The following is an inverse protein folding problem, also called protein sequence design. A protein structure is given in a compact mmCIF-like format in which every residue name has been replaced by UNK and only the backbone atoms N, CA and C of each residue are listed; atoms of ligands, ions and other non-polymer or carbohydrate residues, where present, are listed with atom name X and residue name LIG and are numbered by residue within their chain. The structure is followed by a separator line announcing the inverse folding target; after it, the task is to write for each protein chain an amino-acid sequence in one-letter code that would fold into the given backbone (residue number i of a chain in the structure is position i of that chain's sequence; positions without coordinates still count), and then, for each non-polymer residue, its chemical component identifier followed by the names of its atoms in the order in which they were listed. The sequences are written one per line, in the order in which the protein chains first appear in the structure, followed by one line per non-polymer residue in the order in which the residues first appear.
data_IF_789772712534
#
_entry.id   IF_789772712534
#
_cell.length_a   1.000
_cell.length_b   1.000
_cell.length_c   1.000
_cell.angle_alpha   90.00
_cell.angle_beta   90.00
_cell.angle_gamma   90.00
#
_symmetry.space_group_name_H-M   'P 1'
#
loop_
_entity.id
_entity.type
_entity.pdbx_description
1 polymer ?
#
# COMPACT_ATOMS: atom_id res chain seq x y z
N UNK A 1 -26.28 45.54 -30.18
CA UNK A 1 -26.03 47.16 -29.57
C UNK A 1 -25.96 46.65 -27.99
N UNK A 2 -25.15 46.58 -26.85
CA UNK A 2 -24.53 46.21 -25.53
C UNK A 2 -22.92 46.66 -25.61
N UNK A 3 -22.78 47.49 -25.02
CA UNK A 3 -21.64 47.89 -24.68
C UNK A 3 -20.24 46.83 -24.63
N UNK A 4 -19.84 46.50 -25.45
CA UNK A 4 -18.85 45.77 -25.26
C UNK A 4 -17.87 46.84 -25.17
N UNK A 5 -17.08 46.47 -23.75
CA UNK A 5 -15.79 46.57 -22.91
C UNK A 5 -14.90 45.97 -23.52
N UNK A 6 -14.16 46.27 -24.87
CA UNK A 6 -13.25 45.34 -25.30
C UNK A 6 -11.71 46.71 -24.93
N UNK A 7 -11.53 45.51 -23.81
CA UNK A 7 -10.30 45.95 -23.97
C UNK A 7 -9.22 45.28 -24.64
N UNK A 8 -9.07 46.10 -25.42
CA UNK A 8 -7.41 46.09 -25.92
C UNK A 8 -6.27 46.85 -25.32
N UNK A 9 -5.54 45.67 -24.57
CA UNK A 9 -4.02 46.20 -24.37
C UNK A 9 -3.37 44.62 -23.99
N UNK A 10 -2.46 44.78 -24.83
CA UNK A 10 -1.10 43.88 -24.41
C UNK A 10 -0.20 44.53 -23.63
N UNK A 11 -0.50 44.95 -22.31
CA UNK A 11 0.09 45.32 -21.46
C UNK A 11 0.45 44.66 -20.41
N UNK A 12 1.95 43.90 -20.48
CA UNK A 12 2.66 42.74 -19.89
C UNK A 12 3.02 43.24 -18.61
N UNK A 13 2.48 44.63 -17.92
CA UNK A 13 2.85 44.99 -16.99
C UNK A 13 2.21 45.49 -15.63
N UNK A 14 0.63 44.96 -16.39
CA UNK A 14 -0.31 45.69 -15.60
C UNK A 14 -0.22 44.70 -14.26
N UNK A 15 0.22 45.22 -12.97
CA UNK A 15 0.06 45.03 -11.39
C UNK A 15 -1.31 44.25 -11.12
N UNK A 16 -2.32 45.22 -11.63
CA UNK A 16 -3.73 44.80 -11.18
C UNK A 16 -4.45 44.13 -12.14
N UNK A 17 -4.98 42.93 -12.43
CA UNK A 17 -6.46 43.36 -13.26
C UNK A 17 -7.46 43.06 -13.29
N UNK A 18 -7.90 43.62 -13.45
CA UNK A 18 -9.65 43.41 -13.24
C UNK A 18 -10.03 42.13 -13.73
N UNK A 19 -11.23 41.35 -12.80
CA UNK A 19 -11.39 40.04 -12.71
C UNK A 19 -12.64 40.01 -11.92
N UNK A 20 -13.35 38.78 -11.97
CA UNK A 20 -14.52 38.42 -11.20
C UNK A 20 -13.74 37.07 -10.06
N UNK A 21 -13.65 37.49 -8.97
CA UNK A 21 -13.88 36.14 -8.30
C UNK A 21 -15.09 35.35 -8.03
N UNK A 22 -15.64 34.55 -8.18
CA UNK A 22 -17.18 33.84 -8.59
C UNK A 22 -17.73 34.51 -9.41
N UNK A 23 -18.55 35.34 -8.82
CA UNK A 23 -20.28 36.51 -8.82
C UNK A 23 -19.51 37.84 -8.40
N UNK A 24 -18.36 38.45 -7.85
CA UNK A 24 -18.07 39.27 -7.21
C UNK A 24 -16.64 40.06 -8.00
N UNK A 25 -17.21 41.30 -8.29
CA UNK A 25 -15.78 41.86 -8.86
C UNK A 25 -14.54 42.16 -8.26
N UNK A 26 -13.51 41.72 -8.55
CA UNK A 26 -12.01 41.34 -7.96
C UNK A 26 -11.40 42.06 -9.00
N UNK A 27 -9.72 42.61 -8.12
CA UNK A 27 -8.39 42.64 -8.76
C UNK A 27 -7.47 41.28 -7.98
N UNK A 28 -7.43 41.24 -9.43
CA UNK A 28 -5.82 40.29 -9.22
C UNK A 28 -4.79 40.70 -9.17
N UNK A 29 -4.11 40.55 -8.03
CA UNK A 29 -2.39 41.16 -8.01
C UNK A 29 -1.61 40.35 -8.68
N UNK A 30 -1.18 40.69 -9.70
CA UNK A 30 -0.03 40.24 -10.77
C UNK A 30 1.54 40.78 -10.24
N UNK A 31 2.63 40.13 -10.33
CA UNK A 31 3.71 40.49 -10.25
C UNK A 31 4.62 41.70 -8.93
N UNK A 32 3.71 41.46 -8.15
CA UNK A 32 3.67 41.80 -6.49
C UNK A 32 4.58 40.82 -5.45
N UNK A 33 5.55 41.42 -5.06
CA UNK A 33 6.33 41.12 -3.92
C UNK A 33 5.72 40.49 -2.78
N UNK A 34 6.35 39.42 -1.97
CA UNK A 34 5.93 39.20 -0.24
C UNK A 34 5.35 40.34 0.09
N UNK A 35 6.63 41.43 0.40
CA UNK A 35 6.10 42.31 1.37
C UNK A 35 5.34 43.27 0.89
N UNK A 36 5.06 43.64 -0.44
CA UNK A 36 4.05 44.80 -1.72
C UNK A 36 2.70 44.04 -0.72
N UNK A 37 2.43 42.86 -1.08
CA UNK A 37 1.36 42.13 -0.75
C UNK A 37 1.15 42.55 0.32
N UNK A 38 2.04 41.96 1.30
CA UNK A 38 1.81 42.28 3.10
C UNK A 38 0.86 43.53 2.99
N UNK A 39 1.81 45.04 2.56
CA UNK A 39 1.59 45.75 2.35
C UNK A 39 0.20 46.43 2.30
N UNK A 40 0.08 45.76 1.37
CA UNK A 40 -1.40 46.27 0.07
C UNK A 40 -2.96 45.41 1.06
N UNK A 41 -2.67 44.16 1.40
CA UNK A 41 -3.53 43.87 2.59
C UNK A 41 -3.69 44.51 3.88
N UNK A 42 -2.65 44.99 4.22
CA UNK A 42 -2.47 46.35 5.64
C UNK A 42 -3.40 47.11 4.91
N UNK A 43 -3.46 47.87 4.06
CA UNK A 43 -4.25 48.68 3.59
C UNK A 43 -5.16 48.72 3.72
N UNK A 44 -5.67 47.50 2.38
CA UNK A 44 -6.95 46.66 2.35
C UNK A 44 -7.76 47.29 3.97
N UNK A 45 -7.86 46.36 4.52
CA UNK A 45 -8.14 45.87 6.04
C UNK A 45 -8.57 47.22 6.89
N UNK A 46 -7.62 48.17 6.36
CA UNK A 46 -7.70 49.23 7.67
C UNK A 46 -8.10 50.42 7.40
N UNK A 47 -8.48 50.87 5.70
CA UNK A 47 -8.81 51.77 5.23
C UNK A 47 -10.27 51.41 4.15
N UNK A 48 -10.22 50.51 3.64
CA UNK A 48 -11.34 50.08 3.41
C UNK A 48 -12.29 49.24 3.74
N UNK A 49 -13.54 49.10 3.87
CA UNK A 49 -15.10 48.23 4.73
C UNK A 49 -15.21 47.46 3.99
N UNK A 50 -15.31 47.75 2.47
CA UNK A 50 -16.42 47.26 1.08
C UNK A 50 -15.08 46.06 0.03
N UNK A 51 -14.47 46.42 0.69
CA UNK A 51 -12.76 45.44 -0.04
C UNK A 51 -11.96 44.57 0.84
N UNK A 52 -11.70 43.36 0.69
CA UNK A 52 -12.02 42.32 0.88
C UNK A 52 -10.11 41.08 0.49
N UNK A 53 -9.46 41.03 1.11
CA UNK A 53 -8.30 40.76 0.78
C UNK A 53 -8.25 39.29 0.69
N UNK A 54 -8.10 38.39 -0.46
CA UNK A 54 -8.08 37.18 -0.62
C UNK A 54 -6.68 36.22 -0.92
N UNK A 55 -6.70 35.09 -0.71
CA UNK A 55 -5.61 34.15 -1.24
C UNK A 55 -5.77 33.42 -1.29
N UNK A 56 -6.08 32.63 -2.59
CA UNK A 56 -6.36 31.33 -3.77
C UNK A 56 -5.42 30.67 -3.95
N UNK A 57 -4.77 29.13 -3.74
CA UNK A 57 -4.39 28.81 -4.57
C UNK A 57 -4.71 27.83 -5.99
N UNK A 58 -4.11 28.45 -7.17
CA UNK A 58 -4.24 27.94 -7.88
C UNK A 58 -3.46 26.51 -8.61
N UNK A 59 -3.93 25.83 -9.45
CA UNK A 59 -3.81 24.66 -10.00
C UNK A 59 -2.18 23.82 -10.22
N UNK A 60 -2.10 25.59 -11.20
CA UNK A 60 -0.22 25.39 -11.61
C UNK A 60 0.61 26.28 -11.24
N UNK A 61 0.41 26.99 -10.51
CA UNK A 61 1.30 28.25 -9.97
C UNK A 61 0.87 28.69 -8.55
N UNK A 62 1.77 29.24 -7.43
CA UNK A 62 2.15 29.71 -7.06
C UNK A 62 0.41 30.77 -6.47
N UNK A 63 -0.20 30.87 -4.78
CA UNK A 63 -1.35 31.42 -4.16
C UNK A 63 -1.02 32.82 -5.40
N UNK A 64 -2.22 32.68 -5.64
CA UNK A 64 -3.11 34.33 -6.14
C UNK A 64 -3.74 34.98 -5.11
N UNK A 65 -2.97 36.79 -5.20
CA UNK A 65 -4.12 37.16 -4.34
C UNK A 65 -5.07 38.01 -4.69
N UNK A 66 -6.11 38.27 -4.35
CA UNK A 66 -7.68 38.53 -5.04
C UNK A 66 -7.79 39.70 -3.78
N UNK A 67 -8.40 41.28 -4.60
CA UNK A 67 -9.20 42.03 -3.72
C UNK A 67 -10.60 42.01 -4.32
N UNK A 68 -11.10 41.70 -3.37
CA UNK A 68 -12.95 41.25 -3.86
C UNK A 68 -13.56 42.71 -3.37
N UNK A 69 -14.50 43.29 -3.91
CA UNK A 69 -15.40 44.12 -3.73
C UNK A 69 -16.86 43.19 -2.65
N UNK A 70 -17.33 43.58 -1.64
CA UNK A 70 -18.13 42.92 -1.16
C UNK A 70 -19.16 44.63 -0.72
N UNK A 71 -20.70 43.86 -0.80
CA UNK A 71 -21.44 45.13 -0.76
C UNK A 71 -21.79 45.31 0.98
N UNK A 72 -21.67 44.65 1.47
CA UNK A 72 -22.34 44.51 3.20
C UNK A 72 -20.94 43.40 3.75
N UNK A 73 -21.02 43.97 5.32
CA UNK A 73 -20.52 42.90 6.63
C UNK A 73 -21.29 41.65 5.94
N UNK A 74 -22.52 41.18 5.80
CA UNK A 74 -23.15 39.91 5.40
C UNK A 74 -22.24 39.41 4.58
N UNK A 75 -22.27 39.75 3.39
CA UNK A 75 -21.46 39.39 2.18
C UNK A 75 -20.28 38.98 2.02
N UNK A 76 -19.30 39.77 3.00
CA UNK A 76 -18.00 39.64 3.23
C UNK A 76 -17.96 38.47 4.19
N UNK A 77 -18.63 38.04 5.33
CA UNK A 77 -18.44 36.88 6.17
C UNK A 77 -18.74 35.83 4.90
N UNK A 78 -19.88 35.88 4.44
CA UNK A 78 -19.99 34.67 3.04
C UNK A 78 -18.82 34.24 2.47
N UNK A 79 -18.16 35.55 1.89
CA UNK A 79 -17.31 35.37 1.54
C UNK A 79 -15.77 34.80 2.13
N UNK A 80 -15.66 35.57 2.96
CA UNK A 80 -14.63 34.56 4.39
C UNK A 80 -15.30 32.88 4.24
N UNK A 81 -16.34 32.92 4.84
CA UNK A 81 -16.75 31.52 5.17
C UNK A 81 -16.47 30.28 3.21
N UNK A 82 -16.46 31.12 2.45
CA UNK A 82 -16.64 30.36 1.44
C UNK A 82 -15.10 30.23 0.75
N UNK A 83 -13.77 31.23 1.09
CA UNK A 83 -12.81 31.09 0.89
C UNK A 83 -12.19 29.65 1.90
N UNK A 84 -12.48 29.74 3.12
CA UNK A 84 -12.17 28.83 4.08
C UNK A 84 -12.79 27.50 3.60
N UNK A 85 -13.86 27.21 3.29
CA UNK A 85 -14.43 26.05 2.56
C UNK A 85 -13.54 25.53 1.60
N UNK A 86 -13.06 26.19 0.59
CA UNK A 86 -12.30 25.72 -0.41
C UNK A 86 -11.04 25.61 -0.18
N UNK A 87 -10.64 26.25 0.95
CA UNK A 87 -9.10 26.07 1.46
C UNK A 87 -9.04 24.50 2.38
N UNK A 88 -10.27 23.85 3.02
CA UNK A 88 -10.76 22.97 3.45
C UNK A 88 -10.83 21.89 2.44
N UNK A 89 -11.23 22.05 1.39
CA UNK A 89 -11.58 21.15 -0.03
C UNK A 89 -10.20 20.90 -0.36
N UNK A 90 -9.18 21.50 -0.66
CA UNK A 90 -8.41 21.67 -1.60
C UNK A 90 -6.85 21.27 -0.28
N UNK A 91 -7.03 21.33 1.44
CA UNK A 91 -6.18 20.61 2.77
C UNK A 91 -6.66 19.15 2.20
N UNK A 92 -7.96 18.70 2.06
CA UNK A 92 -8.29 17.54 2.07
C UNK A 92 -8.22 16.94 0.70
N UNK A 93 -7.91 17.64 -0.13
CA UNK A 93 -7.46 16.98 -1.75
C UNK A 93 -6.09 16.44 -1.34
N UNK A 94 -5.28 17.78 -0.90
CA UNK A 94 -3.67 17.47 -0.67
C UNK A 94 -3.61 16.15 0.15
N UNK A 95 -4.14 16.01 1.25
CA UNK A 95 -4.23 14.93 2.39
C UNK A 95 -4.47 13.43 1.32
N UNK A 96 -6.01 13.52 0.55
CA UNK A 96 -6.17 12.38 0.01
C UNK A 96 -4.63 11.41 -0.89
N UNK A 97 -4.16 12.81 -2.02
CA UNK A 97 -3.41 12.32 -2.81
C UNK A 97 -2.28 11.98 -2.11
N UNK A 98 -1.35 12.51 -0.94
CA UNK A 98 -0.78 12.31 -0.17
C UNK A 98 -0.60 10.95 0.58
N UNK A 99 -1.93 10.70 0.74
CA UNK A 99 -1.53 8.77 1.43
C UNK A 99 -1.28 7.75 0.63
N UNK A 100 -1.56 8.10 -0.76
CA UNK A 100 -1.12 7.06 -1.97
C UNK A 100 -1.20 5.78 -1.54
N UNK A 101 0.47 4.87 -1.96
CA UNK A 101 0.12 3.71 -1.84
C UNK A 101 -0.43 3.09 -0.42
N UNK A 102 -0.91 3.79 0.82
CA UNK A 102 -1.10 3.20 2.01
C UNK A 102 -2.64 2.51 1.79
N UNK A 103 -3.37 3.19 0.28
CA UNK A 103 -4.97 2.62 -0.03
C UNK A 103 -4.75 1.35 -0.22
N UNK A 104 -3.61 1.16 -1.03
CA UNK A 104 -3.49 -0.89 -1.04
C UNK A 104 -3.38 -1.45 0.03
N UNK A 105 -2.74 -0.92 1.20
CA UNK A 105 -2.54 -1.58 2.28
C UNK A 105 -3.69 -1.68 3.00
N UNK A 106 -4.77 -0.82 2.86
CA UNK A 106 -6.26 -0.84 4.06
C UNK A 106 -7.20 -1.14 2.98
N UNK A 107 -6.62 -1.85 2.05
CA UNK A 107 -7.49 -2.41 0.88
C UNK A 107 -7.63 -3.76 0.94
N UNK A 108 -5.90 -4.09 1.59
CA UNK A 108 -5.45 -5.44 1.82
C UNK A 108 -5.96 -6.18 2.78
N UNK A 109 -5.96 -4.99 4.01
CA UNK A 109 -6.39 -5.22 5.14
C UNK A 109 -8.05 -5.66 5.68
N UNK A 110 -8.63 -4.99 4.64
CA UNK A 110 -10.60 -4.74 4.33
C UNK A 110 -10.41 -6.17 4.29
N UNK A 111 -10.24 -6.83 3.38
CA UNK A 111 -10.51 -7.61 2.29
C UNK A 111 -9.96 -9.36 3.17
N UNK A 112 -9.43 -8.77 4.61
CA UNK A 112 -8.60 -10.48 5.40
C UNK A 112 -8.60 -11.64 4.81
N UNK A 113 -8.05 -11.43 3.48
CA UNK A 113 -7.71 -12.59 2.68
C UNK A 113 -6.43 -13.35 3.12
N UNK A 114 -6.03 -14.35 2.82
CA UNK A 114 -4.96 -15.62 2.80
C UNK A 114 -3.85 -14.22 2.38
N UNK A 115 -2.40 -13.73 3.13
CA UNK A 115 -1.26 -13.49 2.77
C UNK A 115 0.01 -14.59 2.50
N UNK A 116 0.21 -14.42 1.37
CA UNK A 116 1.53 -15.52 1.47
C UNK A 116 2.51 -15.00 1.13
N UNK A 117 3.70 -15.07 2.13
CA UNK A 117 4.91 -15.23 1.52
C UNK A 117 5.51 -16.07 1.63
N UNK A 118 7.34 -15.78 1.65
CA UNK A 118 8.23 -17.09 1.70
C UNK A 118 9.81 -16.09 2.34
N UNK A 119 9.97 -16.54 3.72
CA UNK A 119 10.27 -15.45 4.88
C UNK A 119 10.19 -14.24 4.88
N UNK A 120 8.73 -13.92 5.27
CA UNK A 120 8.09 -12.49 5.07
C UNK A 120 7.98 -11.96 6.06
N UNK A 121 8.55 -12.36 7.25
CA UNK A 121 9.21 -11.20 8.33
C UNK A 121 9.20 -10.25 8.36
N UNK A 122 10.10 -9.95 7.57
CA UNK A 122 10.78 -8.37 7.45
C UNK A 122 10.17 -8.20 6.70
N UNK A 123 9.16 -8.85 5.53
CA UNK A 123 8.51 -7.46 4.44
C UNK A 123 7.71 -7.05 5.35
N UNK A 124 6.92 -8.06 6.23
CA UNK A 124 5.84 -7.45 6.92
C UNK A 124 5.99 -6.64 7.63
N UNK A 125 7.06 -6.60 8.54
CA UNK A 125 7.67 -5.79 9.41
C UNK A 125 8.47 -4.13 8.70
N UNK A 126 8.33 -4.30 7.55
CA UNK A 126 8.58 -2.98 6.89
C UNK A 126 7.21 -2.61 6.57
N UNK A 127 6.41 -3.27 5.64
CA UNK A 127 5.03 -2.94 5.29
C UNK A 127 4.15 -2.30 6.74
N UNK A 128 4.76 -2.53 7.84
CA UNK A 128 3.94 -2.39 8.64
C UNK A 128 4.65 -1.26 9.35
N UNK A 129 6.08 -0.50 9.83
CA UNK A 129 6.35 0.51 10.21
C UNK A 129 6.40 1.60 9.00
N UNK A 130 6.05 1.57 7.60
CA UNK A 130 6.14 2.84 6.63
C UNK A 130 4.93 2.63 6.52
N UNK A 131 3.71 1.83 6.30
CA UNK A 131 2.37 2.55 6.19
C UNK A 131 1.41 2.22 7.38
N UNK A 132 1.68 1.43 8.28
CA UNK A 132 1.14 1.34 9.04
C UNK A 132 1.11 2.28 10.70
N UNK A 133 2.36 2.00 11.15
CA UNK A 133 2.65 2.56 12.77
C UNK A 133 4.20 2.75 13.17
N UNK A 134 4.77 2.98 13.18
CA UNK A 134 5.90 2.94 14.27
C UNK A 134 6.15 1.13 14.46
N UNK A 135 7.50 0.42 14.30
CA UNK A 135 7.55 -0.50 14.81
C UNK A 135 7.64 -0.29 16.30
N UNK A 136 6.43 -1.55 17.12
CA UNK A 136 6.26 -1.65 18.44
C UNK A 136 7.60 -2.29 19.43
N UNK A 137 7.65 -1.89 20.35
CA UNK A 137 9.24 -2.89 21.51
C UNK A 137 9.39 -3.79 21.40
N UNK A 138 8.50 -4.84 20.90
CA UNK A 138 8.36 -6.21 21.00
C UNK A 138 7.77 -6.68 19.78
N UNK A 139 8.54 -7.77 19.67
CA UNK A 139 7.89 -9.00 18.73
C UNK A 139 6.90 -9.20 18.94
N UNK A 140 6.39 -9.54 20.03
CA UNK A 140 4.69 -10.00 20.67
C UNK A 140 4.18 -9.04 20.32
N UNK A 141 4.30 -7.42 20.98
CA UNK A 141 3.59 -6.58 20.24
C UNK A 141 3.66 -6.20 19.09
N UNK A 142 4.08 -6.29 17.75
CA UNK A 142 4.16 -5.93 16.37
C UNK A 142 3.77 -6.90 16.08
N UNK A 143 3.41 -8.54 16.62
CA UNK A 143 2.81 -9.54 16.14
C UNK A 143 1.44 -9.20 16.14
N UNK A 144 1.31 -9.06 17.64
CA UNK A 144 -0.57 -8.70 18.10
C UNK A 144 -1.16 -7.40 17.27
N UNK A 145 -0.39 -6.64 16.50
CA UNK A 145 -0.72 -5.58 15.54
C UNK A 145 -0.77 -5.66 14.59
N UNK A 146 -0.24 -6.41 13.61
CA UNK A 146 -0.26 -7.27 12.99
C UNK A 146 -1.21 -7.85 12.11
N UNK A 147 -1.71 -8.65 13.48
CA UNK A 147 -2.73 -9.41 13.35
C UNK A 147 -4.28 -8.65 12.95
N UNK A 148 -4.39 -7.37 13.96
CA UNK A 148 -5.30 -6.25 13.37
C UNK A 148 -5.65 -6.24 12.06
N UNK A 149 -4.42 -6.34 11.11
CA UNK A 149 -4.29 -5.68 9.51
C UNK A 149 -4.95 -7.08 9.10
N UNK A 150 -3.74 -7.92 9.10
CA UNK A 150 -3.58 -9.34 8.24
C UNK A 150 -3.54 -10.20 8.90
N UNK A 151 -4.85 -11.22 9.31
CA UNK A 151 -5.37 -12.10 10.67
C UNK A 151 -4.96 -13.43 9.75
N UNK A 152 -5.01 -13.49 8.53
CA UNK A 152 -4.14 -14.76 7.23
C UNK A 152 -3.24 -14.60 7.23
N UNK A 153 -1.78 -15.44 7.46
CA UNK A 153 -0.25 -14.89 7.07
C UNK A 153 -0.30 -16.75 6.69
N UNK A 154 0.90 -17.03 5.27
CA UNK A 154 1.55 -18.36 5.41
C UNK A 154 2.54 -18.06 4.87
N UNK A 155 3.92 -18.36 5.79
CA UNK A 155 4.98 -18.15 5.43
C UNK A 155 5.16 -19.65 4.23
N UNK A 156 5.12 -19.67 2.74
CA UNK A 156 5.86 -21.18 2.55
C UNK A 156 7.22 -21.53 3.00
N UNK A 157 7.44 -20.65 3.17
CA UNK A 157 9.25 -21.18 3.93
C UNK A 157 9.11 -21.89 5.34
N UNK A 158 7.84 -22.04 5.44
CA UNK A 158 7.62 -22.48 6.64
C UNK A 158 6.92 -23.44 6.39
N UNK A 159 6.09 -23.64 5.48
CA UNK A 159 5.55 -24.99 5.02
C UNK A 159 6.25 -26.07 4.57
N UNK A 160 7.31 -25.38 3.78
CA UNK A 160 8.00 -26.65 2.96
C UNK A 160 9.29 -27.64 3.68
N UNK A 161 9.28 -26.43 4.76
CA UNK A 161 10.23 -27.05 6.26
C UNK A 161 9.56 -27.88 7.17
N UNK A 162 8.03 -27.86 7.37
CA UNK A 162 6.91 -28.51 8.33
C UNK A 162 5.77 -29.95 7.91
N UNK A 163 6.26 -29.06 6.44
CA UNK A 163 5.26 -30.52 5.66
C UNK A 163 6.16 -31.97 5.03
N UNK A 164 5.64 -33.01 4.54
CA UNK A 164 5.85 -34.18 4.09
C UNK A 164 6.99 -33.70 3.10
N UNK A 165 7.09 -32.78 2.66
CA UNK A 165 7.67 -31.74 1.73
C UNK A 165 9.51 -31.90 2.18
N UNK A 166 9.19 -31.73 3.17
CA UNK A 166 10.74 -31.80 4.54
C UNK A 166 11.53 -32.53 3.73
N UNK A 167 10.79 -34.02 3.65
CA UNK A 167 11.85 -35.39 3.43
C UNK A 167 12.08 -35.54 1.38
N UNK A 168 11.85 -34.06 0.96
CA UNK A 168 11.99 -34.00 -0.53
C UNK A 168 13.04 -32.89 -0.49
N UNK A 169 13.05 -31.88 -0.03
CA UNK A 169 13.76 -30.64 0.72
C UNK A 169 15.05 -31.02 1.26
N UNK A 170 15.16 -32.44 2.20
CA UNK A 170 16.23 -32.30 3.05
C UNK A 170 17.40 -32.80 2.67
N UNK A 171 18.14 -32.48 1.40
CA UNK A 171 19.20 -32.36 0.52
C UNK A 171 19.21 -31.44 -0.23
N UNK A 172 18.18 -30.48 -0.16
CA UNK A 172 18.18 -28.82 -0.88
C UNK A 172 17.55 -27.78 -0.23
N UNK A 173 18.11 -26.62 -0.93
CA UNK A 173 18.25 -25.54 -0.33
C UNK A 173 16.41 -25.09 0.00
N UNK A 174 15.73 -24.26 1.15
CA UNK A 174 14.34 -24.23 0.53
C UNK A 174 14.31 -22.58 0.63
N UNK A 175 15.28 -21.76 -0.29
CA UNK A 175 15.58 -20.81 -0.69
C UNK A 175 14.27 -20.80 -2.01
N UNK A 176 13.41 -19.55 -1.97
CA UNK A 176 12.61 -19.84 -3.08
C UNK A 176 12.43 -19.50 -4.63
N UNK A 177 13.81 -19.67 -5.43
CA UNK A 177 14.07 -19.91 -6.22
C UNK A 177 14.61 -21.58 -6.45
N UNK A 178 14.95 -22.20 -5.56
CA UNK A 178 15.43 -23.68 -5.46
C UNK A 178 13.80 -24.09 -5.12
N UNK A 179 12.82 -24.07 -4.57
CA UNK A 179 11.82 -24.61 -4.25
C UNK A 179 10.99 -24.29 -5.52
N UNK A 180 11.16 -23.04 -6.54
CA UNK A 180 10.10 -23.20 -7.01
C UNK A 180 10.62 -23.84 -8.16
N UNK A 181 12.11 -23.95 -8.46
CA UNK A 181 12.47 -24.93 -9.62
C UNK A 181 11.84 -26.39 -9.62
N UNK A 182 12.22 -26.74 -7.89
CA UNK A 182 11.64 -28.24 -8.08
C UNK A 182 10.34 -28.66 -7.91
N UNK A 183 9.13 -27.56 -7.29
CA UNK A 183 7.88 -27.69 -7.64
C UNK A 183 7.11 -27.43 -8.73
N UNK A 184 7.47 -26.57 -9.38
CA UNK A 184 7.48 -25.67 -10.88
C UNK A 184 8.49 -26.33 -11.72
N UNK A 185 8.77 -26.73 -12.58
CA UNK A 185 9.36 -27.36 -13.26
C UNK A 185 8.54 -27.13 -14.69
N UNK A 186 9.33 -26.31 -16.07
CA UNK A 186 8.35 -25.85 -17.01
C UNK A 186 7.70 -27.22 -17.84
N UNK A 187 6.53 -27.09 -18.51
CA UNK A 187 5.89 -28.26 -18.86
C UNK A 187 7.12 -28.63 -20.13
N UNK A 188 7.20 -30.06 -20.24
CA UNK A 188 7.68 -30.64 -20.95
C UNK A 188 6.84 -30.54 -22.57
N UNK A 189 7.23 -30.30 -23.54
CA UNK A 189 6.12 -30.36 -24.86
C UNK A 189 5.52 -31.73 -24.79
N UNK A 190 4.28 -31.78 -25.15
CA UNK A 190 3.41 -32.85 -25.03
C UNK A 190 4.55 -33.77 -26.18
N UNK A 191 5.03 -34.91 -26.00
CA UNK A 191 5.42 -35.54 -27.00
C UNK A 191 6.74 -36.33 -26.01
N UNK A 192 7.08 -36.36 -25.53
CA UNK A 192 7.99 -37.32 -24.79
C UNK A 192 7.92 -38.02 -23.37
N UNK A 193 7.28 -38.76 -22.86
CA UNK A 193 6.46 -39.89 -21.58
C UNK A 193 7.81 -40.10 -21.62
N UNK A 194 9.00 -40.03 -20.79
CA UNK A 194 9.35 -40.92 -20.05
C UNK A 194 8.85 -41.26 -18.51
N UNK A 195 8.35 -41.65 -17.86
CA UNK A 195 8.43 -42.67 -16.72
C UNK A 195 8.25 -41.73 -15.63
N UNK A 196 8.26 -40.44 -15.33
CA UNK A 196 7.70 -39.97 -14.29
C UNK A 196 6.23 -39.50 -14.34
N UNK A 197 5.54 -39.86 -13.73
CA UNK A 197 3.58 -39.99 -13.89
C UNK A 197 3.12 -38.53 -13.96
N UNK A 198 2.22 -38.05 -14.38
CA UNK A 198 0.74 -37.33 -14.50
C UNK A 198 0.53 -36.76 -12.86
N UNK A 199 1.53 -36.55 -12.26
CA UNK A 199 1.48 -35.72 -11.01
C UNK A 199 0.30 -34.72 -11.51
N UNK A 200 -0.96 -34.42 -10.67
CA UNK A 200 -1.72 -32.70 -10.76
C UNK A 200 -0.45 -31.75 -10.80
N UNK A 201 -0.79 -31.25 -11.55
CA UNK A 201 -0.27 -29.34 -10.76
C UNK A 201 -1.29 -28.52 -11.37
N UNK A 202 -1.36 -27.12 -10.78
CA UNK A 202 -1.93 -26.33 -10.22
C UNK A 202 -1.47 -25.42 -11.65
N UNK A 203 -2.54 -24.91 -12.12
CA UNK A 203 -2.02 -24.13 -13.47
C UNK A 203 -2.46 -22.86 -13.15
N UNK A 204 -0.76 -21.80 -12.96
CA UNK A 204 -1.23 -20.91 -12.39
C UNK A 204 -1.48 -19.56 -13.46
N UNK A 205 -2.16 -19.15 -14.07
CA UNK A 205 -2.21 -18.00 -15.40
C UNK A 205 -2.06 -16.66 -14.27
N UNK A 206 -1.00 -16.27 -15.70
CA UNK A 206 -0.52 -14.71 -14.80
C UNK A 206 -1.11 -13.50 -16.10
N UNK A 207 -2.41 -12.72 -15.84
CA UNK A 207 -2.49 -11.85 -16.58
C UNK A 207 -2.03 -10.74 -16.30
N UNK A 208 -0.76 -10.52 -17.12
CA UNK A 208 0.33 -9.25 -17.30
C UNK A 208 0.08 -8.42 -19.06
N UNK A 209 -0.02 -7.41 -18.74
CA UNK A 209 0.37 -6.48 -20.33
C UNK A 209 1.75 -7.60 -20.93
N UNK A 210 1.14 -8.08 -22.23
CA UNK A 210 2.24 -8.67 -22.68
C UNK A 210 4.07 -7.88 -22.92
N UNK A 211 4.03 -6.89 -22.90
CA UNK A 211 5.53 -6.26 -23.04
C UNK A 211 5.87 -6.56 -21.34
N UNK A 212 5.67 -6.50 -20.38
CA UNK A 212 6.24 -7.13 -19.17
C UNK A 212 6.89 -8.49 -19.03
N UNK A 213 5.82 -9.50 -19.42
CA UNK A 213 5.71 -10.93 -19.34
C UNK A 213 7.12 -11.22 -20.08
N UNK A 214 7.44 -10.92 -21.51
CA UNK A 214 8.83 -11.03 -21.94
C UNK A 214 9.95 -10.91 -21.44
N UNK A 215 9.71 -9.81 -20.30
CA UNK A 215 11.40 -8.99 -19.79
C UNK A 215 11.60 -10.40 -18.30
N UNK A 216 10.83 -10.98 -17.86
CA UNK A 216 10.84 -12.21 -16.74
C UNK A 216 11.96 -13.20 -17.16
N UNK A 217 13.81 -12.66 -17.28
CA UNK A 217 14.46 -13.33 -17.20
C UNK A 217 14.91 -13.84 -15.80
N UNK A 218 14.85 -15.45 -16.00
CA UNK A 218 14.97 -16.41 -14.77
C UNK A 218 16.24 -15.84 -13.77
N UNK A 219 17.60 -15.32 -14.55
CA UNK A 219 18.78 -15.25 -14.30
C UNK A 219 19.47 -13.84 -13.67
N UNK A 220 18.79 -12.72 -13.59
CA UNK A 220 19.66 -11.53 -13.68
C UNK A 220 19.22 -10.53 -12.57
N UNK A 221 18.07 -10.31 -12.34
CA UNK A 221 17.79 -9.09 -12.20
C UNK A 221 16.00 -9.84 -10.89
N UNK A 222 16.34 -9.54 -9.76
CA UNK A 222 15.01 -9.68 -8.59
C UNK A 222 14.32 -8.57 -8.82
N UNK A 223 13.27 -9.31 -8.96
CA UNK A 223 11.99 -8.35 -9.04
C UNK A 223 10.99 -8.65 -7.83
N UNK A 224 10.38 -7.47 -6.94
CA UNK A 224 9.10 -8.11 -6.06
C UNK A 224 7.92 -8.53 -6.60
N UNK A 225 7.57 -8.22 -7.89
CA UNK A 225 6.41 -8.89 -8.05
C UNK A 225 6.65 -10.05 -8.90
N UNK A 226 7.66 -10.62 -9.48
CA UNK A 226 8.15 -11.74 -10.34
C UNK A 226 8.46 -12.38 -9.09
N UNK A 227 9.34 -12.60 -7.56
CA UNK A 227 8.93 -12.81 -6.63
C UNK A 227 7.85 -13.40 -5.78
N UNK A 228 7.23 -12.44 -5.71
CA UNK A 228 5.39 -12.74 -5.64
C UNK A 228 4.89 -13.71 -6.27
N UNK A 229 5.17 -13.68 -7.82
CA UNK A 229 4.42 -14.75 -8.57
C UNK A 229 4.80 -16.19 -8.39
N UNK A 230 6.43 -16.19 -8.00
CA UNK A 230 6.81 -17.77 -7.57
C UNK A 230 6.64 -18.02 -6.24
N UNK A 231 6.47 -17.32 -5.21
CA UNK A 231 5.69 -17.26 -4.25
C UNK A 231 4.45 -18.34 -4.48
N UNK A 232 3.45 -17.48 -4.95
CA UNK A 232 2.29 -17.72 -5.55
C UNK A 232 1.93 -19.38 -6.36
N UNK A 233 3.19 -19.48 -6.74
CA UNK A 233 3.16 -20.32 -7.67
C UNK A 233 3.86 -22.14 -6.66
N UNK A 234 4.44 -22.02 -5.94
CA UNK A 234 5.26 -22.65 -4.81
C UNK A 234 3.86 -23.03 -4.27
N UNK A 235 3.35 -22.25 -3.13
CA UNK A 235 2.25 -22.39 -2.49
C UNK A 235 1.13 -23.03 -2.62
N UNK A 236 0.41 -23.11 -4.37
CA UNK A 236 -0.67 -23.83 -4.96
C UNK A 236 -0.40 -24.83 -5.27
N UNK A 237 1.24 -25.34 -5.55
CA UNK A 237 1.72 -26.61 -5.55
C UNK A 237 2.03 -27.50 -4.24
N UNK A 238 2.15 -26.60 -3.08
CA UNK A 238 2.10 -27.08 -1.53
C UNK A 238 0.39 -27.38 -1.23
N UNK A 239 -0.43 -26.51 -1.52
CA UNK A 239 -1.90 -26.95 -1.74
C UNK A 239 -2.06 -28.30 -1.97
N UNK A 240 -1.72 -28.27 -2.94
CA UNK A 240 -2.26 -29.80 -4.17
C UNK A 240 -1.20 -31.05 -3.38
N UNK A 241 0.09 -30.58 -3.29
CA UNK A 241 0.46 -31.73 -2.09
C UNK A 241 -0.43 -32.61 -1.11
N UNK A 242 -0.93 -30.83 -0.52
CA UNK A 242 -1.79 -31.37 1.14
C UNK A 242 -3.46 -31.68 0.80
N UNK A 243 -3.32 -32.12 -0.60
CA UNK A 243 -4.69 -32.49 -1.01
C UNK A 243 -6.09 -31.72 -1.11
N UNK A 244 -5.46 -30.25 -0.96
CA UNK A 244 -6.28 -29.32 -1.28
C UNK A 244 -6.69 -29.26 -2.71
N UNK A 245 -7.92 -29.43 -3.60
CA UNK A 245 -8.44 -29.43 -4.65
C UNK A 245 -8.75 -27.74 -4.79
N UNK A 246 -8.40 -27.36 -6.40
CA UNK A 246 -8.69 -26.36 -6.68
C UNK A 246 -9.52 -25.78 -7.75
N UNK A 247 -10.17 -27.03 -8.25
CA UNK A 247 -10.94 -27.84 -8.88
C UNK A 247 -11.88 -27.98 -8.50
N UNK A 248 -12.51 -27.82 -7.44
CA UNK A 248 -13.75 -28.11 -6.64
C UNK A 248 -14.98 -27.04 -6.49
N UNK A 249 -15.49 -26.38 -6.97
CA UNK A 249 -16.14 -24.95 -7.52
C UNK A 249 -16.82 -24.51 -6.07
N UNK A 250 -16.45 -24.89 -5.07
CA UNK A 250 -17.27 -24.63 -3.73
C UNK A 250 -16.48 -23.07 -3.46
N UNK A 251 -17.64 -21.99 -3.84
CA UNK A 251 -17.23 -20.71 -3.53
C UNK A 251 -17.12 -20.17 -1.64
N UNK A 252 -17.16 -21.23 -1.16
CA UNK A 252 -17.45 -20.91 0.00
C UNK A 252 -16.69 -21.18 1.34
N UNK A 253 -15.76 -21.86 1.30
CA UNK A 253 -14.15 -22.33 2.54
C UNK A 253 -12.98 -21.49 1.74
N UNK A 254 -13.27 -20.55 2.03
CA UNK A 254 -11.63 -19.36 1.87
C UNK A 254 -10.67 -20.00 2.63
N UNK A 255 -9.28 -20.06 1.58
CA UNK A 255 -8.14 -20.74 2.27
C UNK A 255 -8.04 -20.45 3.75
N UNK A 256 -8.47 -19.48 3.82
CA UNK A 256 -8.20 -18.83 5.72
C UNK A 256 -8.79 -20.18 6.42
N UNK A 257 -9.86 -21.01 6.11
CA UNK A 257 -10.56 -21.64 7.40
C UNK A 257 -10.85 -23.07 6.84
N UNK A 258 -9.55 -23.39 6.04
CA UNK A 258 -9.39 -24.99 5.34
C UNK A 258 -8.50 -25.62 6.43
N UNK A 259 -8.71 -26.64 7.13
CA UNK A 259 -8.32 -27.24 7.98
C UNK A 259 -7.14 -27.61 7.87
N UNK A 260 -7.14 -28.04 6.68
CA UNK A 260 -5.29 -28.77 6.29
C UNK A 260 -4.51 -27.59 6.43
N UNK A 261 -4.48 -25.82 6.23
CA UNK A 261 -3.90 -24.97 6.29
C UNK A 261 -3.63 -24.08 7.58
N UNK A 262 -4.66 -24.65 8.63
CA UNK A 262 -5.22 -23.98 10.11
C UNK A 262 -3.65 -24.20 10.71
N UNK A 263 -2.93 -25.56 10.28
CA UNK A 263 -1.64 -25.70 11.00
C UNK A 263 -0.64 -24.64 10.49
N UNK A 264 -0.18 -24.29 9.36
CA UNK A 264 0.24 -23.03 8.34
C UNK A 264 0.41 -21.77 8.64
N UNK A 265 -1.03 -21.48 9.02
CA UNK A 265 -1.31 -19.95 9.10
C UNK A 265 -0.88 -19.17 10.02
N UNK A 266 -0.45 -18.32 10.16
CA UNK A 266 0.05 -17.10 11.12
C UNK A 266 1.43 -17.76 11.95
N UNK A 267 2.63 -18.76 11.04
CA UNK A 267 3.91 -18.69 11.72
C UNK A 267 4.52 -18.17 10.45
N UNK A 268 5.77 -17.54 11.48
CA UNK A 268 6.82 -17.10 10.74
C UNK A 268 8.15 -17.23 11.34
N UNK A 269 9.13 -17.37 10.38
CA UNK A 269 10.74 -17.46 10.63
C UNK A 269 11.26 -16.40 11.42
N UNK A 270 11.36 -15.85 12.70
CA UNK A 270 12.00 -14.71 13.13
C UNK A 270 13.45 -14.71 12.88
N UNK A 271 14.23 -15.52 12.41
CA UNK A 271 15.69 -15.52 12.00
C UNK A 271 16.26 -16.66 11.21
N UNK A 272 17.26 -16.54 10.22
CA UNK A 272 17.46 -18.16 9.71
C UNK A 272 18.71 -18.78 10.60
N UNK A 273 18.85 -18.49 11.95
CA UNK A 273 20.23 -18.98 12.49
C UNK A 273 19.63 -19.61 12.93
N UNK A 274 18.71 -19.14 14.03
CA UNK A 274 18.37 -20.38 14.49
C UNK A 274 16.82 -21.47 14.50
N UNK A 275 16.13 -20.99 13.71
CA UNK A 275 15.44 -21.55 13.17
C UNK A 275 14.23 -21.34 14.57
N UNK A 276 14.13 -20.01 14.64
CA UNK A 276 13.00 -19.64 15.54
C UNK A 276 11.75 -19.42 14.52
N UNK A 277 10.56 -20.10 14.94
CA UNK A 277 9.32 -19.71 14.93
C UNK A 277 8.53 -18.97 15.46
N UNK A 278 7.69 -18.34 15.17
CA UNK A 278 6.87 -16.94 16.09
C UNK A 278 5.80 -17.33 15.71
N UNK A 279 4.70 -18.12 16.61
CA UNK A 279 3.31 -18.32 16.21
C UNK A 279 2.19 -16.91 16.51
N UNK A 280 1.79 -16.22 15.74
CA UNK A 280 1.14 -15.22 15.91
C UNK A 280 -0.07 -15.54 16.52
N UNK A 281 -0.69 -16.93 16.51
CA UNK A 281 -2.07 -16.90 16.94
C UNK A 281 -1.90 -16.66 18.44
N UNK A 282 -1.06 -16.86 19.08
CA UNK A 282 -1.08 -17.14 20.74
C UNK A 282 -0.80 -15.19 21.10
N UNK A 283 -2.02 -14.52 21.70
CA UNK A 283 -1.88 -12.95 22.39
C UNK A 283 -1.04 -13.44 23.90
N UNK A 284 -0.84 -14.50 24.31
CA UNK A 284 0.09 -14.89 25.23
C UNK A 284 0.81 -16.07 24.77
N UNK A 285 1.73 -16.34 25.39
CA UNK A 285 2.88 -17.02 24.96
C UNK A 285 2.06 -18.77 25.80
N UNK A 286 2.08 -19.25 25.20
CA UNK A 286 1.79 -20.63 25.54
C UNK A 286 2.60 -21.29 25.42
N UNK A 287 3.42 -22.20 27.06
CA UNK A 287 3.90 -22.36 28.17
C UNK A 287 2.88 -24.07 28.64
N UNK A 288 2.41 -25.10 27.13
CA UNK A 288 2.80 -25.74 27.81
C UNK A 288 2.39 -27.19 26.55
N UNK A 289 3.44 -28.36 26.90
CA UNK A 289 3.70 -29.48 26.24
C UNK A 289 2.92 -30.30 25.66
N UNK A 290 2.99 -30.58 24.02
CA UNK A 290 2.64 -31.79 24.22
C UNK A 290 3.14 -32.19 22.70
N UNK A 291 3.99 -32.88 22.71
CA UNK A 291 4.12 -33.54 21.07
C UNK A 291 5.53 -32.75 19.96
N UNK A 292 6.66 -33.03 20.94
CA UNK A 292 8.29 -33.12 19.03
C UNK A 292 8.24 -31.19 18.74
N UNK A 293 7.68 -30.29 18.92
CA UNK A 293 8.35 -28.88 18.20
C UNK A 293 9.08 -28.74 19.37
N UNK A 294 10.72 -28.49 18.78
CA UNK A 294 11.99 -28.13 19.61
C UNK A 294 11.50 -26.87 20.54
N UNK A 295 11.96 -27.27 21.33
CA UNK A 295 11.48 -26.29 22.62
C UNK A 295 11.92 -24.63 22.03
N UNK A 296 10.35 -24.03 21.88
CA UNK A 296 11.31 -22.40 21.70
C UNK A 296 11.75 -21.22 22.88
N UNK A 297 13.12 -21.26 22.73
CA UNK A 297 13.58 -20.50 23.79
C UNK A 297 13.58 -19.29 23.22
N UNK A 298 12.61 -18.49 24.33
CA UNK A 298 12.03 -17.27 24.29
C UNK A 298 13.01 -16.26 24.62
N UNK A 299 13.74 -15.17 23.77
CA UNK A 299 14.20 -14.02 23.96
C UNK A 299 13.07 -13.37 23.47
N UNK A 300 13.78 -11.92 24.95
CA UNK A 300 12.78 -10.59 24.73
C UNK A 300 13.71 -9.69 23.28
N UNK A 301 13.08 -9.83 22.21
CA UNK A 301 13.50 -8.86 20.85
C UNK A 301 13.22 -7.68 21.25
N UNK A 302 14.15 -6.61 21.52
CA UNK A 302 13.89 -5.56 21.09
C UNK A 302 14.46 -4.50 20.11
N UNK A 303 13.01 -4.38 19.33
CA UNK A 303 13.51 -3.25 18.22
C UNK A 303 14.32 -2.27 18.48
N UNK A 304 15.11 -2.17 18.59
CA UNK A 304 16.65 -0.83 18.85
C UNK A 304 15.76 0.06 17.41
N UNK A 305 15.52 1.12 17.98
CA UNK A 305 14.82 2.10 16.05
C UNK A 305 16.26 2.99 16.07
#
# INVERSE_FOLDING_TARGET
MVPKLRGDSNDTNQKFQSTFFQMRPALLANGLTSRQLRLTKMVIEKHFKDLTYVHVTGETCGSQPFIVYTDSAIDRDLLMNEVKASKRVEAEKKIKDAIGFRHVIDLLSSERKLIVGHNCFLDLAHVYNKFVSPLPSTAEEFVSALQTYFPHIIDTKVMLNLDVLSRLMRKGSTSLSKAFSLLCPPFAPVGTSTGLGDKPRVRVEVEVDNQRFSNWNSGSKHEAGYDAFMIGCVFSQECLHLGIDFNSHTPSIGFSHNEKLQKYINYLYLSWVNGELIDLRTRKSAAESSGSITTVKRKKFVFQI
#
